data_IF_789083993407
#
_entry.id   IF_789083993407
#
_cell.length_a   1.000
_cell.length_b   1.000
_cell.length_c   1.000
_cell.angle_alpha   90.00
_cell.angle_beta   90.00
_cell.angle_gamma   90.00
#
_symmetry.space_group_name_H-M   'P 1'
#
loop_
_entity.id
_entity.type
_entity.pdbx_description
1 polymer ?
#
# COMPACT_ATOMS: atom_id res chain seq x y z
N UNK A 1 -20.51 1.61 -2.50
CA UNK A 1 -20.88 2.05 -1.31
C UNK A 1 -21.01 3.50 -1.85
N UNK A 2 -22.24 4.01 -0.79
CA UNK A 2 -22.61 5.34 -0.76
C UNK A 2 -21.37 6.66 -0.90
N UNK A 3 -20.41 6.28 -0.35
CA UNK A 3 -18.85 6.91 0.32
C UNK A 3 -18.12 7.04 -1.30
N UNK A 4 -18.09 5.51 -1.79
CA UNK A 4 -17.57 5.92 -3.26
C UNK A 4 -18.42 6.83 -4.48
N UNK A 5 -19.39 6.72 -4.46
CA UNK A 5 -20.14 7.44 -5.39
C UNK A 5 -20.11 8.77 -5.15
N UNK A 6 -20.35 9.17 -3.75
CA UNK A 6 -20.04 10.64 -3.87
C UNK A 6 -18.36 11.44 -3.98
N UNK A 7 -17.33 10.43 -3.67
CA UNK A 7 -16.48 10.74 -3.81
C UNK A 7 -16.00 11.04 -5.58
N UNK A 8 -16.49 9.84 -6.34
CA UNK A 8 -16.90 9.92 -7.89
C UNK A 8 -17.41 11.13 -8.33
N UNK A 9 -18.43 11.84 -7.70
CA UNK A 9 -19.16 13.15 -7.98
C UNK A 9 -18.28 14.23 -7.92
N UNK A 10 -16.76 14.13 -7.53
CA UNK A 10 -16.39 15.41 -7.04
C UNK A 10 -16.82 16.37 -6.18
N UNK A 11 -17.77 16.00 -5.25
CA UNK A 11 -18.57 16.66 -4.19
C UNK A 11 -17.72 16.46 -2.76
N UNK A 12 -18.00 17.86 -2.02
CA UNK A 12 -17.52 17.71 -0.90
C UNK A 12 -18.57 16.27 0.16
N UNK A 13 -17.34 15.30 0.20
CA UNK A 13 -17.84 13.76 1.20
C UNK A 13 -16.94 13.70 1.68
N UNK A 14 -18.02 13.14 3.10
CA UNK A 14 -16.68 12.56 4.17
C UNK A 14 -15.54 11.98 3.54
N UNK A 15 -14.38 11.67 4.54
CA UNK A 15 -12.96 11.58 4.27
C UNK A 15 -13.30 10.11 4.15
N UNK A 16 -13.96 9.45 4.76
CA UNK A 16 -14.23 7.79 5.10
C UNK A 16 -13.21 7.45 6.26
N UNK A 17 -13.26 6.23 6.33
CA UNK A 17 -12.44 5.29 7.37
C UNK A 17 -11.67 4.14 6.41
N UNK A 18 -10.85 4.13 7.38
CA UNK A 18 -9.84 2.95 6.98
C UNK A 18 -10.27 1.21 7.36
N UNK A 19 -10.21 0.57 7.54
CA UNK A 19 -11.03 -0.49 7.81
C UNK A 19 -9.65 -1.16 9.21
N UNK A 20 -8.45 -1.37 9.09
CA UNK A 20 -7.52 -1.86 9.75
C UNK A 20 -6.34 -0.87 9.62
N UNK A 21 -5.64 -0.35 11.09
CA UNK A 21 -4.51 0.25 11.66
C UNK A 21 -3.85 0.08 12.51
N UNK A 22 -2.69 -0.52 12.27
CA UNK A 22 -1.27 -0.53 13.52
C UNK A 22 -0.78 0.42 13.22
N UNK A 23 -0.61 1.04 14.89
CA UNK A 23 0.38 2.35 14.83
C UNK A 23 1.67 1.98 15.60
N UNK A 24 2.50 2.39 15.48
CA UNK A 24 3.70 2.06 16.67
C UNK A 24 3.73 1.32 17.25
N UNK A 25 3.92 0.05 16.47
CA UNK A 25 3.15 -1.65 17.47
C UNK A 25 4.59 -2.37 16.68
N UNK A 26 4.59 -3.45 17.47
CA UNK A 26 5.88 -4.77 17.65
C UNK A 26 5.22 -5.89 17.28
N UNK A 27 5.87 -6.87 16.79
CA UNK A 27 5.84 -7.91 16.38
C UNK A 27 3.91 -8.74 15.83
N UNK A 28 3.42 -7.77 15.16
CA UNK A 28 2.51 -7.78 14.07
C UNK A 28 2.49 -9.63 13.33
N UNK A 29 1.27 -9.70 13.49
CA UNK A 29 0.84 -11.09 12.85
C UNK A 29 -0.81 -10.95 11.96
N UNK A 30 -0.71 -10.81 10.95
CA UNK A 30 -1.87 -10.57 10.21
C UNK A 30 -2.33 -12.12 9.09
N UNK A 31 -3.39 -12.36 9.41
CA UNK A 31 -3.40 -14.17 8.86
C UNK A 31 -4.50 -14.40 8.28
N UNK A 32 -4.53 -14.52 6.83
CA UNK A 32 -5.93 -15.16 5.98
C UNK A 32 -7.35 -14.31 6.49
N UNK A 33 -7.07 -13.03 6.72
CA UNK A 33 -8.28 -11.82 6.86
C UNK A 33 -8.81 -11.34 5.32
N UNK A 34 -9.77 -11.48 5.37
CA UNK A 34 -10.89 -10.84 4.34
C UNK A 34 -11.09 -9.22 4.57
N UNK A 35 -10.88 -8.31 4.10
CA UNK A 35 -10.68 -7.13 4.16
C UNK A 35 -11.89 -6.69 2.63
N UNK A 36 -13.11 -6.13 2.99
CA UNK A 36 -14.28 -6.19 2.00
C UNK A 36 -14.19 -4.21 1.98
N UNK A 37 -14.50 -3.84 1.04
CA UNK A 37 -15.08 -2.75 0.41
C UNK A 37 -14.65 -1.22 1.58
N UNK A 38 -13.26 -1.25 1.52
CA UNK A 38 -12.93 0.07 2.48
C UNK A 38 -13.16 1.48 1.93
N UNK A 39 -13.60 1.98 2.64
CA UNK A 39 -14.05 3.75 2.22
C UNK A 39 -13.06 4.07 2.14
N UNK A 40 -11.56 4.07 2.70
CA UNK A 40 -10.21 4.83 2.47
C UNK A 40 -9.27 3.06 2.27
N UNK A 41 -8.41 3.50 3.06
CA UNK A 41 -7.09 2.53 2.75
C UNK A 41 -7.58 0.70 3.35
N UNK A 42 -7.16 -0.28 2.71
CA UNK A 42 -8.25 -1.68 3.62
C UNK A 42 -7.24 -1.73 4.84
N UNK A 43 -5.87 -1.71 4.64
CA UNK A 43 -4.95 -1.59 6.01
C UNK A 43 -3.75 -1.17 5.97
N UNK A 44 -3.39 -0.21 7.00
CA UNK A 44 -2.96 0.53 7.23
C UNK A 44 -1.68 0.11 8.32
N UNK A 45 0.30 -0.05 7.78
CA UNK A 45 0.99 -0.59 8.65
C UNK A 45 2.03 0.94 9.31
N UNK A 46 1.63 1.39 9.92
CA UNK A 46 2.59 2.60 10.49
C UNK A 46 3.23 3.00 11.67
N UNK A 47 4.55 2.98 11.44
CA UNK A 47 5.34 3.40 12.80
C UNK A 47 5.70 2.01 13.01
N UNK A 48 5.83 0.66 12.39
CA UNK A 48 5.52 -0.44 13.15
C UNK A 48 6.88 -1.51 12.63
N UNK A 49 7.35 -2.68 13.73
CA UNK A 49 8.53 -3.41 13.61
C UNK A 49 8.11 -4.50 13.65
N UNK A 50 8.97 -5.58 12.59
CA UNK A 50 8.60 -7.24 12.30
C UNK A 50 6.91 -7.34 12.17
N UNK A 51 6.95 -6.93 11.07
CA UNK A 51 5.24 -7.29 10.65
C UNK A 51 4.82 -8.44 9.52
N UNK A 52 4.29 -9.11 9.96
CA UNK A 52 3.96 -10.27 8.85
C UNK A 52 2.48 -10.59 8.68
N UNK A 53 2.33 -10.02 7.35
CA UNK A 53 0.87 -10.12 6.43
C UNK A 53 1.16 -11.62 5.53
N UNK A 54 0.21 -12.49 5.56
CA UNK A 54 0.00 -13.92 5.01
C UNK A 54 -1.20 -14.00 4.85
N UNK A 55 -1.39 -14.40 3.50
CA UNK A 55 -2.61 -15.13 3.14
C UNK A 55 -4.17 -14.22 3.03
N UNK A 56 -3.54 -13.14 3.19
CA UNK A 56 -4.82 -11.63 3.40
C UNK A 56 -5.27 -11.26 2.07
N UNK A 57 -6.83 -11.37 1.90
CA UNK A 57 -7.63 -11.13 0.84
C UNK A 57 -8.31 -9.98 1.20
N UNK A 58 -8.08 -8.82 0.01
CA UNK A 58 -8.78 -7.48 -0.31
C UNK A 58 -9.38 -7.88 -1.72
N UNK A 59 -10.67 -7.12 -1.00
CA UNK A 59 -12.00 -7.14 -2.36
C UNK A 59 -12.39 -5.81 -1.93
N UNK A 60 -12.17 -4.77 -2.86
CA UNK A 60 -13.29 -3.79 -3.50
C UNK A 60 -13.13 -3.35 -4.56
N UNK A 61 -14.25 -2.45 -5.65
CA UNK A 61 -14.85 -2.44 -6.61
C UNK A 61 -13.23 -1.76 -7.89
N UNK A 62 -12.84 -2.09 -8.86
CA UNK A 62 -12.02 -1.64 -9.28
C UNK A 62 -11.53 0.17 -9.96
N UNK A 63 -13.25 0.22 -9.49
CA UNK A 63 -13.25 2.10 -9.66
C UNK A 63 -13.63 2.98 -8.31
N UNK A 64 -13.44 1.98 -7.24
CA UNK A 64 -13.58 2.58 -5.45
C UNK A 64 -12.28 3.45 -5.37
N UNK A 65 -12.44 4.56 -5.16
CA UNK A 65 -11.74 6.07 -4.98
C UNK A 65 -11.14 6.04 -4.03
N UNK A 66 -9.86 5.65 -3.67
CA UNK A 66 -8.30 5.37 -2.63
C UNK A 66 -8.59 4.44 -2.02
N UNK A 67 -8.69 3.48 -2.48
CA UNK A 67 -9.14 2.33 -1.05
C UNK A 67 -7.67 1.12 -1.73
N UNK A 68 -6.42 1.92 -1.37
CA UNK A 68 -5.40 1.31 -1.18
C UNK A 68 -5.40 -0.04 -0.63
N UNK A 69 -4.74 -1.37 -1.15
CA UNK A 69 -5.05 -2.52 -0.26
C UNK A 69 -3.94 -2.66 1.02
N UNK A 70 -3.02 -2.72 1.28
CA UNK A 70 -1.79 -2.44 2.57
C UNK A 70 -1.06 -1.52 2.04
N UNK A 71 -1.16 -0.41 2.83
CA UNK A 71 -0.02 0.77 2.87
C UNK A 71 0.86 0.72 3.78
N UNK A 72 2.28 0.83 3.67
CA UNK A 72 3.37 0.91 4.89
C UNK A 72 4.15 2.24 4.31
N UNK A 73 4.43 2.72 5.78
CA UNK A 73 5.19 3.89 6.21
C UNK A 73 5.69 3.72 7.52
N UNK A 74 6.80 4.62 7.50
CA UNK A 74 7.45 4.69 8.81
C UNK A 74 7.86 2.82 9.50
N UNK A 75 8.29 2.05 8.98
CA UNK A 75 7.66 0.80 9.07
C UNK A 75 8.89 -0.14 8.73
N UNK A 76 9.47 -1.00 9.74
CA UNK A 76 10.85 -1.64 9.44
C UNK A 76 10.39 -3.08 9.39
N UNK A 77 11.34 -4.25 8.36
CA UNK A 77 11.23 -5.46 8.58
C UNK A 77 9.80 -6.04 8.24
N UNK A 78 8.59 -5.91 7.51
CA UNK A 78 7.55 -5.86 7.11
C UNK A 78 7.30 -6.97 5.60
N UNK A 79 6.65 -8.20 6.23
CA UNK A 79 6.65 -8.95 4.90
C UNK A 79 4.96 -9.32 4.88
N UNK A 80 4.92 -9.07 3.69
CA UNK A 80 3.60 -9.12 2.83
C UNK A 80 3.86 -10.47 1.82
N UNK A 81 2.72 -12.03 2.00
CA UNK A 81 3.16 -12.63 1.51
C UNK A 81 1.94 -13.43 1.27
N UNK A 82 1.93 -14.12 -0.17
CA UNK A 82 0.78 -15.19 -0.34
C UNK A 82 -0.58 -14.28 -0.34
N UNK A 83 -0.92 -13.39 -0.10
CA UNK A 83 -1.87 -12.15 -0.58
C UNK A 83 -2.45 -12.06 -1.85
N UNK A 84 -4.08 -11.42 -2.07
CA UNK A 84 -4.33 -11.53 -2.93
C UNK A 84 -5.61 -9.93 -2.89
N UNK A 85 -4.83 -9.10 -3.72
CA UNK A 85 -5.56 -7.60 -3.62
C UNK A 85 -6.65 -7.49 -4.94
N UNK A 86 -7.57 -6.53 -4.54
CA UNK A 86 -8.42 -6.05 -5.77
C UNK A 86 -9.06 -4.48 -4.70
N UNK A 87 -8.46 -3.68 -5.49
CA UNK A 87 -8.77 -2.42 -4.93
C UNK A 87 -8.96 -1.05 -6.16
N UNK A 88 -9.03 -0.06 -6.20
CA UNK A 88 -8.97 0.85 -7.13
C UNK A 88 -7.99 1.87 -6.90
N UNK A 89 -7.33 1.70 -6.18
CA UNK A 89 -6.42 2.39 -6.09
C UNK A 89 -4.87 1.51 -5.80
N UNK A 90 -3.77 1.63 -5.45
CA UNK A 90 -2.49 1.14 -5.12
C UNK A 90 -2.67 -0.21 -4.32
N UNK A 91 -2.53 -1.28 -4.91
CA UNK A 91 -2.69 -2.39 -4.65
C UNK A 91 -1.69 -2.54 -3.46
N UNK A 92 -0.32 -2.48 -3.00
CA UNK A 92 0.22 -1.89 -1.68
C UNK A 92 1.14 -0.68 -2.31
N UNK A 93 1.13 0.53 -1.35
CA UNK A 93 1.80 1.96 -1.38
C UNK A 93 2.77 2.04 -0.28
N UNK A 94 3.51 2.35 -0.71
CA UNK A 94 5.10 2.03 0.15
C UNK A 94 5.47 3.62 0.55
N UNK A 95 5.36 4.48 1.59
CA UNK A 95 5.41 5.47 1.95
C UNK A 95 6.62 5.87 2.76
N UNK A 96 6.91 6.82 3.20
CA UNK A 96 8.12 7.08 3.07
C UNK A 96 9.28 6.55 4.58
N UNK A 97 10.30 6.24 5.02
CA UNK A 97 10.42 5.59 6.60
C UNK A 97 10.28 3.83 6.06
N UNK A 98 10.01 3.36 5.15
CA UNK A 98 9.80 2.21 5.09
C UNK A 98 11.34 1.40 4.81
N UNK A 99 11.57 0.18 5.82
CA UNK A 99 12.86 0.01 5.46
C UNK A 99 12.70 -1.51 5.85
N UNK A 100 13.18 -2.36 5.01
CA UNK A 100 13.17 -4.13 4.95
C UNK A 100 12.08 -4.35 4.47
N UNK A 101 11.22 -4.14 3.60
CA UNK A 101 9.93 -4.46 3.13
C UNK A 101 10.23 -5.61 1.89
N UNK A 102 9.62 -6.74 2.28
CA UNK A 102 9.73 -8.07 1.41
C UNK A 102 8.17 -8.23 1.16
N UNK A 103 8.08 -8.54 0.21
CA UNK A 103 6.57 -8.58 -0.69
C UNK A 103 6.99 -10.08 -1.75
N UNK A 104 6.58 -11.04 -1.41
CA UNK A 104 6.23 -11.88 -2.38
C UNK A 104 4.73 -12.92 -2.39
N UNK A 105 4.78 -13.27 -3.52
CA UNK A 105 3.74 -14.35 -4.02
C UNK A 105 2.31 -13.39 -4.13
N UNK A 106 2.31 -12.00 -4.33
CA UNK A 106 0.91 -11.27 -4.61
C UNK A 106 0.43 -10.99 -5.48
N UNK A 107 -1.17 -11.48 -5.74
CA UNK A 107 -1.62 -11.46 -6.95
C UNK A 107 -2.00 -9.35 -6.82
N UNK A 108 -2.12 -8.95 -7.72
CA UNK A 108 -2.70 -7.63 -7.47
C UNK A 108 -3.39 -7.88 -8.93
N UNK A 109 -4.90 -7.02 -8.68
CA UNK A 109 -5.57 -6.44 -10.01
C UNK A 109 -6.86 -6.88 -9.67
N UNK A 110 -7.78 -5.98 -9.89
CA UNK A 110 -7.53 -4.31 -10.34
C UNK A 110 -7.05 -3.38 -9.25
N UNK A 111 -6.61 -2.60 -9.93
CA UNK A 111 -5.78 -1.00 -9.10
C UNK A 111 -4.91 -0.55 -9.69
N UNK A 112 -3.77 0.01 -8.80
CA UNK A 112 -2.94 0.83 -9.51
C UNK A 112 -1.20 0.15 -9.36
N UNK A 113 -1.21 -1.04 -9.45
CA UNK A 113 -0.19 -1.95 -8.75
C UNK A 113 0.63 -1.56 -7.27
N UNK A 114 1.65 -2.25 -7.82
CA UNK A 114 2.74 -1.55 -5.86
C UNK A 114 3.64 -0.24 -6.43
N UNK A 115 3.12 0.74 -5.46
CA UNK A 115 3.39 2.18 -5.62
C UNK A 115 4.66 2.31 -4.60
N UNK A 116 6.06 2.32 -4.88
CA UNK A 116 6.76 3.54 -3.91
C UNK A 116 6.20 4.75 -4.07
N UNK A 117 6.09 5.42 -2.92
CA UNK A 117 5.67 6.82 -2.81
C UNK A 117 3.91 7.32 -2.90
N UNK A 118 3.66 8.58 -2.84
CA UNK A 118 3.94 9.38 -3.22
C UNK A 118 5.00 10.15 -1.87
N UNK A 119 6.67 10.09 -2.88
CA UNK A 119 7.73 11.12 -1.94
C UNK A 119 8.17 12.11 -2.20
N UNK A 120 8.71 12.98 -1.50
CA UNK A 120 9.25 14.25 -1.63
C UNK A 120 8.09 15.10 -0.84
N UNK A 121 7.08 14.90 -0.43
CA UNK A 121 6.16 15.66 0.13
C UNK A 121 6.34 16.03 1.28
N UNK A 122 7.25 16.27 1.65
CA UNK A 122 7.83 17.41 2.49
C UNK A 122 9.26 17.67 2.39
N UNK A 123 9.93 19.02 2.64
CA UNK A 123 11.27 19.18 2.13
C UNK A 123 12.24 18.35 3.13
N UNK A 124 11.85 17.54 3.90
CA UNK A 124 12.69 16.90 5.04
C UNK A 124 12.08 15.66 5.10
N UNK A 125 11.86 14.45 4.80
CA UNK A 125 11.29 13.11 4.29
C UNK A 125 12.43 12.10 4.53
N UNK A 126 12.11 10.90 5.44
CA UNK A 126 12.63 9.25 5.68
C UNK A 126 12.69 9.06 4.13
N UNK A 127 13.66 8.54 3.72
CA UNK A 127 13.93 7.83 2.67
C UNK A 127 13.23 6.00 2.18
N UNK A 128 12.85 5.71 1.52
CA UNK A 128 12.02 3.90 1.37
C UNK A 128 13.68 3.31 1.12
N UNK A 129 13.81 2.45 1.35
CA UNK A 129 15.02 1.56 1.60
C UNK A 129 15.01 0.08 1.91
N UNK A 130 15.48 -1.09 0.77
CA UNK A 130 15.41 -2.29 0.77
C UNK A 130 14.59 -2.89 0.59
N UNK A 131 13.85 -2.89 -0.47
CA UNK A 131 12.32 -3.21 -0.96
C UNK A 131 12.37 -4.10 -1.96
N UNK A 132 12.02 -5.47 -1.32
CA UNK A 132 12.22 -6.68 -2.73
C UNK A 132 11.03 -7.08 -2.86
N UNK A 133 10.88 -7.70 -4.02
CA UNK A 133 8.99 -7.23 -4.70
C UNK A 133 9.54 -8.59 -5.95
N UNK A 134 8.66 -9.77 -5.26
CA UNK A 134 9.22 -10.61 -5.76
C UNK A 134 7.88 -12.11 -6.00
N UNK A 135 7.80 -12.56 -7.23
CA UNK A 135 6.62 -13.53 -8.11
C UNK A 135 5.47 -12.81 -7.40
N UNK A 136 4.94 -11.75 -8.38
CA UNK A 136 4.12 -11.30 -8.25
C UNK A 136 3.42 -11.02 -9.57
N UNK A 137 2.10 -11.33 -9.54
CA UNK A 137 1.58 -11.40 -10.83
C UNK A 137 0.20 -10.01 -10.90
N UNK A 138 0.35 -9.28 -11.94
CA UNK A 138 -0.77 -7.84 -11.94
C UNK A 138 -1.99 -8.33 -13.15
N UNK A 139 -2.75 -7.86 -12.96
CA UNK A 139 -4.05 -8.40 -13.58
C UNK A 139 -5.09 -7.16 -13.50
N UNK A 140 -4.59 -6.49 -14.80
CA UNK A 140 -5.96 -5.42 -14.95
C UNK A 140 -5.32 -4.36 -13.82
N UNK A 141 -4.01 -3.89 -13.42
CA UNK A 141 -3.87 -3.19 -13.14
C UNK A 141 -3.39 -1.54 -14.11
N UNK A 142 -3.47 -0.21 -13.48
CA UNK A 142 -3.04 0.66 -14.08
C UNK A 142 -1.46 0.62 -14.35
N UNK A 143 -1.23 0.40 -13.46
CA UNK A 143 0.51 -0.20 -13.57
C UNK A 143 0.89 -1.43 -13.07
N UNK A 144 2.03 -2.07 -13.15
CA UNK A 144 2.64 -3.21 -12.25
C UNK A 144 3.63 -2.24 -11.70
N UNK A 145 4.87 -2.32 -11.33
CA UNK A 145 5.67 -1.32 -10.65
C UNK A 145 5.48 0.47 -10.87
N UNK A 146 5.36 1.40 -9.93
CA UNK A 146 5.26 2.77 -10.04
C UNK A 146 6.36 3.33 -8.74
N UNK A 147 7.23 3.98 -9.25
CA UNK A 147 7.79 5.00 -8.04
C UNK A 147 7.35 6.12 -8.55
N UNK A 148 6.95 7.06 -7.55
CA UNK A 148 6.08 8.29 -7.52
C UNK A 148 6.61 9.09 -6.80
N UNK A 149 7.20 10.67 -6.91
CA UNK A 149 7.99 11.37 -6.18
C UNK A 149 7.38 12.72 -6.73
N UNK A 150 6.92 13.79 -5.61
CA UNK A 150 6.60 15.19 -6.33
C UNK A 150 8.31 15.81 -6.83
N UNK A 151 7.99 16.83 -8.01
CA UNK A 151 8.72 17.37 -8.98
C UNK A 151 9.41 18.51 -7.98
N UNK A 152 10.09 18.59 -6.84
CA UNK A 152 10.77 19.25 -5.93
C UNK A 152 11.82 19.21 -5.35
N UNK A 153 12.39 19.85 -4.27
CA UNK A 153 13.20 19.51 -3.58
C UNK A 153 13.22 18.54 -2.07
N UNK A 154 13.61 17.61 -2.09
CA UNK A 154 13.20 16.80 -0.62
C UNK A 154 14.89 16.05 -0.38
N UNK A 155 14.89 16.02 0.97
CA UNK A 155 16.00 14.72 1.52
C UNK A 155 15.55 13.48 1.56
N UNK A 156 14.16 13.07 0.83
CA UNK A 156 13.72 11.82 0.69
C UNK A 156 14.49 10.92 -0.98
N UNK A 157 14.86 9.75 -0.30
CA UNK A 157 15.16 9.25 -1.20
C UNK A 157 14.55 7.53 -1.37
N UNK A 158 15.19 6.73 -3.14
CA UNK A 158 14.71 5.65 -2.40
C UNK A 158 15.86 4.87 -2.97
N UNK A 159 16.45 3.72 -2.28
CA UNK A 159 17.38 2.94 -2.47
C UNK A 159 17.36 1.22 -2.43
N UNK A 160 17.95 0.42 -3.03
CA UNK A 160 18.40 -0.93 -2.50
C UNK A 160 16.76 -1.89 -3.34
N UNK A 161 15.98 -1.20 -4.05
CA UNK A 161 14.95 -1.98 -4.54
C UNK A 161 15.03 -2.92 -5.57
N UNK A 162 14.52 -4.19 -5.84
CA UNK A 162 14.78 -5.52 -6.08
C UNK A 162 13.44 -6.01 -7.08
N UNK A 163 13.46 -6.53 -7.58
CA UNK A 163 11.99 -6.50 -8.51
C UNK A 163 12.77 -8.29 -9.36
N UNK A 164 12.55 -9.24 -8.84
CA UNK A 164 12.43 -10.90 -9.02
C UNK A 164 11.71 -11.58 -9.42
N UNK A 165 11.68 -12.29 -10.32
CA UNK A 165 11.13 -13.61 -10.34
C UNK A 165 11.02 -14.93 -9.60
#
# INVERSE_FOLDING_TARGET
PSLWACKASHSNCPSGATTLSFTNSKNIRIRRLLSLNSQMFHIVINGCENVHVQGVRIIAAGDSPNTDGIHVQLSKNVNIIKCSIKTGDDCISIGPGTKNLWVEQVTCGPGHGISIGSLAKDLKEEGVQNVTIRKTTFMGTQNGLRIKSWARPSTGFVQGVRFLD
#
